data_IF_264794397380
#
_entry.id   IF_264794397380
#
_cell.length_a   1.000
_cell.length_b   1.000
_cell.length_c   1.000
_cell.angle_alpha   90.00
_cell.angle_beta   90.00
_cell.angle_gamma   90.00
#
_symmetry.space_group_name_H-M   'P 1'
#
loop_
_entity.id
_entity.type
_entity.pdbx_description
1 polymer ?
#
# COMPACT_ATOMS: atom_id res chain seq x y z
N UNK A 1 2.80 37.29 52.74
CA UNK A 1 3.21 36.22 51.99
C UNK A 1 1.89 35.50 51.20
N UNK A 2 1.53 36.55 50.71
CA UNK A 2 0.19 36.22 49.57
C UNK A 2 0.40 36.58 48.21
N UNK A 3 1.47 37.01 48.16
CA UNK A 3 1.85 37.33 46.16
C UNK A 3 2.35 36.78 45.54
N UNK A 4 2.92 36.00 46.15
CA UNK A 4 4.25 34.98 45.47
C UNK A 4 3.25 33.53 45.37
N UNK A 5 2.32 33.30 46.08
CA UNK A 5 1.14 32.16 45.77
C UNK A 5 0.16 32.43 44.42
N UNK A 6 0.32 33.50 44.38
CA UNK A 6 -0.91 33.77 43.10
C UNK A 6 0.06 33.60 41.50
N UNK A 7 1.68 33.96 41.78
CA UNK A 7 2.32 33.80 40.50
C UNK A 7 2.61 32.37 40.41
N UNK A 8 2.36 31.82 41.34
CA UNK A 8 2.71 30.34 40.77
C UNK A 8 1.48 29.09 40.48
N UNK A 9 0.35 29.72 40.53
CA UNK A 9 -1.05 29.20 40.16
C UNK A 9 -0.85 29.76 38.54
N UNK A 10 -0.32 30.53 37.95
CA UNK A 10 -0.61 31.26 36.86
C UNK A 10 0.46 30.22 36.39
N UNK A 11 0.99 29.70 36.54
CA UNK A 11 2.33 28.98 35.77
C UNK A 11 1.62 27.37 35.35
N UNK A 12 0.86 26.66 36.37
CA UNK A 12 0.35 25.55 36.72
C UNK A 12 -1.15 25.44 35.52
N UNK A 13 -1.74 26.54 35.35
CA UNK A 13 -3.10 26.72 34.21
C UNK A 13 -2.68 26.78 33.13
N UNK A 14 -1.37 27.11 32.78
CA UNK A 14 -0.33 27.57 31.22
C UNK A 14 0.54 26.01 30.88
N UNK A 15 0.44 25.27 31.89
CA UNK A 15 1.16 24.05 31.37
C UNK A 15 0.74 23.09 30.82
N UNK A 16 -1.22 22.95 31.16
CA UNK A 16 -1.78 21.83 30.54
C UNK A 16 -2.70 22.57 29.05
N UNK A 17 -2.89 23.88 28.69
CA UNK A 17 -3.44 24.37 27.68
C UNK A 17 -2.04 24.04 25.90
N UNK A 18 -1.11 23.80 26.07
CA UNK A 18 0.31 24.00 25.20
C UNK A 18 -0.09 22.63 24.62
N UNK A 19 -0.43 21.41 25.04
CA UNK A 19 0.00 20.13 23.83
C UNK A 19 -1.64 20.11 22.86
N UNK A 20 -2.98 20.26 23.36
CA UNK A 20 -3.69 20.10 22.86
C UNK A 20 -4.20 20.82 21.45
N UNK A 21 -3.13 22.43 21.63
CA UNK A 21 -3.55 22.82 20.11
C UNK A 21 -2.48 22.69 18.83
N UNK A 22 -1.68 21.51 19.24
CA UNK A 22 -0.20 21.82 18.14
C UNK A 22 -0.55 20.41 17.49
N UNK A 23 -1.99 19.66 17.73
CA UNK A 23 -2.16 18.39 16.96
C UNK A 23 -3.13 18.33 15.64
N UNK A 24 -3.77 19.91 15.58
CA UNK A 24 -4.75 20.36 13.83
C UNK A 24 -4.31 20.85 13.13
N UNK A 25 -3.30 21.02 12.91
CA UNK A 25 -2.78 21.64 11.71
C UNK A 25 -1.12 20.71 11.10
N UNK A 26 -1.57 19.60 11.64
CA UNK A 26 -0.37 18.81 9.93
C UNK A 26 -1.40 18.64 8.95
N UNK A 27 -1.81 19.58 7.79
CA UNK A 27 -1.93 19.26 6.50
C UNK A 27 -1.29 18.12 6.37
N UNK A 28 -1.51 17.38 6.55
CA UNK A 28 -0.68 15.72 5.21
C UNK A 28 -0.84 16.14 3.88
N UNK A 29 0.78 16.73 3.79
CA UNK A 29 1.40 16.83 2.71
C UNK A 29 1.03 16.21 1.49
N UNK A 30 -0.02 17.03 1.06
CA UNK A 30 -0.35 16.40 -0.52
C UNK A 30 0.84 15.82 -0.98
N UNK A 31 0.96 14.07 -1.16
CA UNK A 31 1.90 14.39 -2.47
C UNK A 31 1.75 15.05 -3.73
N UNK A 32 2.30 15.28 -4.16
CA UNK A 32 2.78 15.72 -5.41
C UNK A 32 1.77 14.82 -6.44
N UNK A 33 1.15 15.21 -7.52
CA UNK A 33 0.34 14.34 -8.65
C UNK A 33 1.25 13.54 -9.43
N UNK A 34 1.02 12.32 -8.94
CA UNK A 34 1.73 11.38 -9.57
C UNK A 34 1.29 11.47 -10.94
N UNK A 35 2.11 11.93 -11.76
CA UNK A 35 1.68 11.97 -13.39
C UNK A 35 1.29 10.65 -13.61
N UNK A 36 -0.17 10.29 -14.11
CA UNK A 36 -0.30 8.97 -13.83
C UNK A 36 0.33 8.44 -15.49
N UNK A 37 0.44 7.05 -15.29
CA UNK A 37 1.30 6.55 -16.22
C UNK A 37 -0.01 6.62 -17.39
N UNK A 38 0.38 7.01 -18.48
CA UNK A 38 -0.86 7.36 -19.60
C UNK A 38 -1.62 6.42 -20.16
N UNK A 39 -0.83 5.23 -20.21
CA UNK A 39 -1.46 3.94 -20.58
C UNK A 39 -0.88 2.91 -20.53
N UNK A 40 -1.32 1.73 -21.70
CA UNK A 40 -0.38 0.84 -21.71
C UNK A 40 -1.08 0.09 -22.76
N UNK A 41 -0.36 -0.08 -23.67
CA UNK A 41 -0.63 -1.18 -25.07
C UNK A 41 0.02 -2.74 -24.66
N UNK A 42 -0.83 -3.81 -25.24
CA UNK A 42 -0.63 -5.24 -24.98
C UNK A 42 -0.43 -5.46 -25.88
N UNK A 43 0.37 -6.37 -26.54
CA UNK A 43 0.11 -7.65 -27.80
C UNK A 43 0.71 -8.59 -27.57
N UNK A 44 0.31 -9.45 -28.38
CA UNK A 44 0.74 -10.56 -28.20
C UNK A 44 -0.56 -11.85 -28.78
N UNK A 45 0.08 -12.99 -28.38
CA UNK A 45 -1.00 -14.34 -28.75
C UNK A 45 -2.22 -13.93 -28.40
N UNK A 46 -2.89 -14.56 -29.72
CA UNK A 46 -4.67 -14.38 -29.35
C UNK A 46 -4.86 -13.20 -29.58
N UNK A 47 -4.17 -11.73 -29.68
CA UNK A 47 -4.89 -10.84 -29.90
C UNK A 47 -4.77 -10.55 -31.39
N UNK A 48 -6.01 -9.93 -31.51
CA UNK A 48 -5.76 -9.82 -33.28
C UNK A 48 -5.52 -7.94 -33.77
N UNK A 49 -5.96 -6.95 -32.74
CA UNK A 49 -5.46 -5.88 -32.18
C UNK A 49 -4.74 -5.15 -31.28
N UNK A 50 -3.80 -4.30 -30.70
CA UNK A 50 -3.07 -4.31 -29.85
C UNK A 50 -4.42 -3.79 -28.57
N UNK A 51 -4.40 -4.06 -27.40
CA UNK A 51 -5.02 -4.07 -26.35
C UNK A 51 -4.96 -3.15 -25.66
N UNK A 52 -5.28 -1.83 -26.06
CA UNK A 52 -4.77 -0.18 -25.63
C UNK A 52 -6.06 0.15 -24.08
N UNK A 53 -5.05 0.09 -23.02
CA UNK A 53 -5.47 -0.11 -21.63
C UNK A 53 -5.04 1.82 -21.46
N UNK A 54 -6.02 2.85 -20.88
CA UNK A 54 -5.92 4.17 -21.05
C UNK A 54 -5.89 4.44 -19.42
N UNK A 55 -5.55 5.38 -18.77
CA UNK A 55 -5.54 5.70 -17.57
C UNK A 55 -6.85 6.26 -17.02
N UNK A 56 -7.45 7.11 -18.09
CA UNK A 56 -8.64 7.73 -18.13
C UNK A 56 -9.76 6.77 -18.34
N UNK A 57 -9.61 5.52 -18.59
CA UNK A 57 -11.07 4.05 -18.72
C UNK A 57 -10.60 3.25 -17.88
N UNK A 58 -9.73 2.98 -17.70
CA UNK A 58 -8.95 1.47 -17.20
C UNK A 58 -7.94 1.70 -16.06
N UNK A 59 -7.86 2.79 -15.18
CA UNK A 59 -6.79 2.99 -14.14
C UNK A 59 -6.26 2.14 -13.80
N UNK A 60 -7.21 0.93 -12.71
CA UNK A 60 -6.79 0.42 -11.90
C UNK A 60 -6.34 -0.83 -12.86
N UNK A 61 -6.48 -0.93 -14.17
CA UNK A 61 -6.03 -2.35 -15.15
C UNK A 61 -4.74 -1.78 -15.31
N UNK A 62 -4.44 -0.74 -15.41
CA UNK A 62 -3.29 0.45 -16.38
C UNK A 62 -1.89 0.18 -15.08
N UNK A 63 -2.43 0.47 -14.23
CA UNK A 63 -1.31 0.36 -12.38
C UNK A 63 -1.09 -1.02 -12.26
N UNK A 64 -2.01 -1.88 -12.33
CA UNK A 64 -1.78 -3.44 -12.24
C UNK A 64 -0.51 -4.21 -13.02
N UNK A 65 -0.88 -3.59 -14.43
CA UNK A 65 -0.26 -3.73 -15.67
C UNK A 65 1.28 -3.32 -15.38
N UNK A 66 1.22 -2.39 -15.19
CA UNK A 66 2.59 -1.61 -14.94
C UNK A 66 3.36 -2.39 -13.67
N UNK A 67 2.60 -2.35 -12.66
CA UNK A 67 3.28 -3.28 -11.64
C UNK A 67 3.58 -4.39 -11.80
N UNK A 68 3.51 -5.62 -13.19
CA UNK A 68 3.82 -6.73 -13.27
C UNK A 68 5.25 -6.20 -13.83
N UNK A 69 5.77 -5.23 -14.22
CA UNK A 69 6.61 -4.84 -15.58
C UNK A 69 7.55 -4.11 -15.01
N UNK A 70 7.30 -3.45 -13.61
CA UNK A 70 8.21 -2.77 -12.80
C UNK A 70 9.48 -3.31 -12.55
N UNK A 71 10.19 -3.20 -13.37
CA UNK A 71 12.11 -3.95 -13.55
C UNK A 71 12.24 -3.69 -12.40
N UNK A 72 12.15 -2.49 -11.25
CA UNK A 72 12.75 -2.26 -10.14
C UNK A 72 12.39 -3.30 -8.96
N UNK A 73 11.33 -3.49 -8.69
CA UNK A 73 11.04 -4.52 -7.87
C UNK A 73 10.54 -6.09 -8.17
N UNK A 74 11.45 -6.34 -9.56
CA UNK A 74 11.96 -7.58 -9.83
C UNK A 74 13.07 -8.28 -9.78
N UNK A 75 13.40 -9.40 -9.31
CA UNK A 75 14.02 -10.11 -9.56
C UNK A 75 15.01 -10.36 -10.65
N UNK A 76 15.84 -9.31 -10.37
CA UNK A 76 17.38 -9.64 -12.05
C UNK A 76 17.69 -11.29 -12.11
N UNK A 77 17.51 -11.79 -13.13
CA UNK A 77 18.36 -13.10 -13.52
C UNK A 77 19.37 -12.81 -14.22
N UNK A 78 20.47 -13.61 -14.17
CA UNK A 78 21.94 -13.79 -14.90
C UNK A 78 21.70 -14.32 -16.20
N UNK A 79 20.45 -15.13 -16.47
CA UNK A 79 20.40 -15.27 -17.91
C UNK A 79 18.91 -15.75 -18.22
N UNK A 80 18.29 -15.80 -19.33
CA UNK A 80 17.64 -16.29 -20.33
C UNK A 80 17.34 -17.59 -19.94
N UNK A 81 15.84 -17.57 -19.53
CA UNK A 81 15.40 -19.50 -19.67
C UNK A 81 15.39 -19.76 -21.13
N UNK A 82 15.21 -21.31 -21.23
CA UNK A 82 15.33 -21.82 -22.96
C UNK A 82 14.26 -21.26 -23.49
N UNK A 83 14.19 -20.90 -25.02
CA UNK A 83 13.22 -20.79 -25.76
C UNK A 83 11.76 -21.69 -25.21
N UNK A 84 12.24 -22.57 -25.62
CA UNK A 84 11.38 -23.89 -25.82
C UNK A 84 10.41 -23.96 -24.24
N UNK A 85 10.82 -23.13 -23.52
CA UNK A 85 10.41 -22.95 -22.07
C UNK A 85 9.57 -21.81 -21.70
N UNK A 86 9.72 -20.64 -22.43
CA UNK A 86 8.96 -19.72 -22.56
C UNK A 86 7.25 -19.43 -22.59
N UNK A 87 6.70 -20.51 -23.14
CA UNK A 87 5.17 -20.15 -23.84
C UNK A 87 5.02 -18.90 -24.33
N UNK A 88 3.53 -18.25 -24.44
CA UNK A 88 2.86 -17.83 -25.54
C UNK A 88 4.34 -16.17 -24.74
N UNK A 89 4.48 -15.08 -25.45
CA UNK A 89 4.97 -13.82 -25.88
C UNK A 89 3.67 -12.29 -25.62
N UNK A 90 3.82 -11.84 -25.02
CA UNK A 90 3.13 -10.30 -24.86
C UNK A 90 4.03 -9.44 -24.73
N UNK A 91 3.99 -8.83 -25.94
CA UNK A 91 4.75 -7.17 -25.42
C UNK A 91 3.98 -6.32 -25.11
N UNK A 92 4.44 -5.34 -24.21
CA UNK A 92 4.05 -4.36 -23.41
C UNK A 92 4.40 -3.05 -23.43
N UNK A 93 4.05 -2.22 -24.05
CA UNK A 93 4.39 -0.78 -23.89
C UNK A 93 4.02 0.11 -22.58
N UNK A 94 4.91 0.62 -22.45
CA UNK A 94 4.36 2.05 -20.90
C UNK A 94 4.45 2.76 -21.28
N UNK A 95 3.12 3.97 -21.67
CA UNK A 95 3.44 5.41 -22.00
C UNK A 95 3.51 5.96 -20.70
N UNK A 96 3.51 7.54 -21.38
CA UNK A 96 3.76 8.40 -19.95
C UNK A 96 3.30 9.78 -20.81
N UNK A 97 1.74 10.08 -21.04
CA UNK A 97 1.10 10.82 -21.89
C UNK A 97 0.99 10.16 -23.10
N UNK A 98 1.05 10.72 -24.21
CA UNK A 98 0.88 9.76 -26.03
C UNK A 98 1.94 9.22 -26.33
N UNK A 99 3.29 9.61 -25.40
CA UNK A 99 4.68 9.32 -25.51
C UNK A 99 5.40 7.55 -24.85
N UNK A 100 5.80 6.71 -25.62
CA UNK A 100 6.02 5.24 -25.68
C UNK A 100 7.36 5.53 -24.80
N UNK A 101 7.20 5.09 -23.42
CA UNK A 101 8.67 5.19 -22.51
C UNK A 101 9.33 4.03 -22.31
N UNK A 102 8.64 2.85 -22.39
CA UNK A 102 9.00 1.40 -22.04
C UNK A 102 8.81 0.35 -22.62
N UNK A 103 9.25 -0.39 -22.86
CA UNK A 103 8.97 -1.70 -23.47
C UNK A 103 9.63 -2.90 -22.99
N UNK A 104 8.43 -3.79 -22.34
CA UNK A 104 8.88 -5.07 -21.66
C UNK A 104 7.98 -6.46 -22.63
N UNK A 105 8.81 -7.30 -22.94
CA UNK A 105 8.06 -8.69 -22.72
C UNK A 105 7.65 -9.64 -21.51
N UNK A 106 6.57 -10.06 -22.11
CA UNK A 106 6.14 -10.59 -20.44
C UNK A 106 5.72 -12.24 -21.28
N UNK A 107 5.83 -13.11 -20.46
CA UNK A 107 5.93 -14.52 -20.97
C UNK A 107 5.40 -15.67 -19.37
N UNK A 108 3.98 -15.37 -19.43
CA UNK A 108 3.35 -15.70 -18.09
C UNK A 108 3.59 -16.63 -17.69
N UNK A 109 2.94 -17.81 -18.86
CA UNK A 109 3.18 -19.07 -18.99
C UNK A 109 4.61 -19.85 -18.82
N UNK A 110 5.86 -19.13 -18.25
CA UNK A 110 7.07 -19.64 -19.09
C UNK A 110 7.35 -20.80 -17.59
N UNK A 111 7.83 -21.74 -17.87
CA UNK A 111 8.07 -22.69 -16.70
C UNK A 111 9.26 -22.34 -15.48
N UNK A 112 8.81 -22.72 -14.62
CA UNK A 112 9.79 -21.71 -13.70
C UNK A 112 9.17 -20.50 -12.82
N UNK A 113 7.91 -20.35 -13.83
CA UNK A 113 7.28 -19.42 -13.24
C UNK A 113 7.21 -18.17 -14.28
N UNK A 114 6.94 -17.09 -14.16
CA UNK A 114 6.01 -15.74 -14.90
C UNK A 114 7.93 -15.18 -15.20
N UNK A 115 7.78 -15.03 -16.58
CA UNK A 115 9.04 -13.68 -17.00
C UNK A 115 8.97 -12.74 -17.29
N UNK A 116 9.82 -11.50 -17.03
CA UNK A 116 9.61 -10.40 -17.45
C UNK A 116 11.17 -10.34 -18.16
N UNK A 117 11.06 -10.05 -19.59
CA UNK A 117 11.91 -9.41 -20.62
C UNK A 117 11.95 -8.11 -21.16
N UNK A 118 13.65 -7.13 -20.44
CA UNK A 118 13.39 -5.70 -20.76
C UNK A 118 14.11 -5.67 -22.22
N UNK A 119 14.41 -5.43 -23.34
CA UNK A 119 14.53 -5.53 -24.56
C UNK A 119 16.08 -3.94 -24.50
N UNK A 120 17.26 -4.10 -24.73
CA UNK A 120 18.14 -3.25 -25.18
C UNK A 120 17.39 -1.89 -25.62
N UNK A 121 16.81 -2.53 -27.17
CA UNK A 121 15.76 -1.13 -27.43
C UNK A 121 14.82 -0.98 -26.56
N UNK A 122 15.07 0.31 -25.95
CA UNK A 122 13.54 0.90 -25.91
C UNK A 122 13.31 1.92 -26.36
N UNK A 123 11.91 2.46 -26.39
CA UNK A 123 11.56 3.95 -27.52
C UNK A 123 12.14 5.48 -27.12
N UNK A 124 12.44 5.25 -25.71
CA UNK A 124 12.72 6.80 -25.11
C UNK A 124 14.63 6.35 -25.27
N UNK A 125 15.39 5.65 -25.08
CA UNK A 125 16.75 5.36 -24.66
C UNK A 125 17.49 3.89 -24.96
N UNK A 126 18.45 3.75 -24.78
CA UNK A 126 18.87 2.45 -25.16
C UNK A 126 19.44 2.25 -23.83
N UNK A 127 19.65 0.67 -23.47
CA UNK A 127 19.14 0.16 -22.11
C UNK A 127 20.30 -1.35 -22.33
N UNK A 128 20.37 -2.01 -20.80
CA UNK A 128 21.03 -3.15 -21.05
C UNK A 128 20.12 -4.11 -20.97
N UNK A 129 19.75 -5.14 -22.08
CA UNK A 129 19.26 -5.92 -22.00
C UNK A 129 18.95 -7.10 -20.93
N UNK A 130 17.87 -7.21 -20.26
CA UNK A 130 17.80 -8.07 -19.02
C UNK A 130 16.48 -8.92 -18.98
N UNK A 131 17.07 -9.98 -17.71
CA UNK A 131 15.75 -10.64 -17.69
C UNK A 131 15.44 -10.91 -16.81
N UNK A 132 13.96 -11.28 -15.84
CA UNK A 132 13.86 -10.93 -14.81
C UNK A 132 12.17 -11.80 -14.43
N UNK A 133 12.52 -12.52 -12.87
CA UNK A 133 11.50 -12.94 -12.38
C UNK A 133 10.34 -12.53 -12.49
N UNK A 134 9.03 -12.67 -13.44
CA UNK A 134 8.07 -11.94 -13.03
C UNK A 134 7.09 -12.50 -11.54
N UNK A 135 6.08 -11.65 -10.78
CA UNK A 135 5.26 -11.50 -9.89
C UNK A 135 4.41 -12.92 -10.33
N UNK A 136 3.54 -13.74 -9.41
CA UNK A 136 3.02 -14.58 -9.46
C UNK A 136 1.54 -14.79 -10.28
N UNK A 137 1.12 -13.23 -10.10
CA UNK A 137 -0.20 -12.70 -9.81
C UNK A 137 0.19 -12.10 -11.77
N UNK A 138 0.58 -12.37 -12.81
CA UNK A 138 1.14 -12.17 -13.79
C UNK A 138 0.07 -12.00 -15.30
N UNK A 139 -0.49 -13.86 -14.95
CA UNK A 139 -1.01 -14.66 -15.68
C UNK A 139 -2.63 -14.17 -15.50
N UNK A 140 -2.93 -13.94 -14.21
CA UNK A 140 -4.70 -13.51 -14.09
C UNK A 140 -4.72 -11.92 -14.00
N UNK A 141 -3.42 -10.78 -13.77
CA UNK A 141 -3.75 -9.99 -14.08
C UNK A 141 -3.72 -9.22 -15.86
N UNK A 142 -3.06 -10.00 -16.58
CA UNK A 142 -2.98 -9.75 -17.89
C UNK A 142 -4.71 -10.19 -18.62
N UNK A 143 -5.38 -11.62 -17.96
CA UNK A 143 -6.52 -12.12 -18.00
C UNK A 143 -7.62 -10.86 -17.80
N UNK A 144 -7.49 -10.44 -16.77
CA UNK A 144 -8.41 -9.25 -16.04
C UNK A 144 -8.62 -8.00 -16.65
N UNK A 145 -7.32 -8.02 -17.35
CA UNK A 145 -7.17 -6.69 -18.19
C UNK A 145 -7.66 -6.96 -20.17
N UNK A 146 -8.17 -8.17 -20.27
CA UNK A 146 -8.38 -8.59 -21.51
C UNK A 146 -7.55 -9.10 -22.47
N UNK A 147 -6.62 -10.09 -21.88
CA UNK A 147 -6.08 -10.59 -22.60
C UNK A 147 -6.57 -12.11 -22.66
N UNK A 148 -7.02 -12.91 -23.70
CA UNK A 148 -7.05 -14.17 -23.77
C UNK A 148 -6.29 -14.82 -23.50
N UNK A 149 -6.00 -15.30 -22.32
CA UNK A 149 -5.33 -16.48 -21.78
C UNK A 149 -6.12 -17.16 -20.90
N UNK A 150 -5.53 -18.65 -21.55
CA UNK A 150 -6.74 -19.79 -21.10
C UNK A 150 -6.88 -19.72 -19.82
N UNK A 151 -8.15 -19.69 -18.69
CA UNK A 151 -7.78 -20.19 -17.04
C UNK A 151 -6.94 -21.67 -16.71
N UNK A 152 -5.92 -21.22 -16.76
CA UNK A 152 -5.48 -21.99 -15.54
C UNK A 152 -5.57 -21.60 -14.51
N UNK A 153 -6.08 -22.39 -13.98
CA UNK A 153 -6.57 -22.45 -12.17
C UNK A 153 -4.74 -22.47 -11.28
N UNK A 154 -4.07 -21.67 -11.57
CA UNK A 154 -3.10 -21.05 -10.31
C UNK A 154 -3.77 -20.90 -9.02
N UNK A 155 -3.08 -22.01 -8.23
CA UNK A 155 -3.23 -22.38 -7.73
C UNK A 155 -2.69 -20.88 -6.67
N UNK A 156 -3.47 -19.92 -6.69
CA UNK A 156 -3.12 -19.55 -5.38
C UNK A 156 -4.47 -18.86 -4.73
N UNK A 157 -5.39 -20.12 -3.96
CA UNK A 157 -5.97 -20.54 -2.84
C UNK A 157 -5.24 -20.81 -1.63
N UNK A 158 -4.71 -19.50 -1.07
CA UNK A 158 -4.45 -19.39 0.13
C UNK A 158 -2.95 -18.42 0.68
N UNK A 159 -3.15 -17.38 1.06
CA UNK A 159 -1.83 -16.86 1.82
C UNK A 159 -1.15 -15.37 0.76
N UNK A 160 -0.93 -13.97 1.01
CA UNK A 160 -1.22 -13.27 2.58
C UNK A 160 -2.10 -12.24 2.48
N UNK A 161 -3.32 -11.63 2.26
CA UNK A 161 -3.99 -10.05 2.84
C UNK A 161 -4.89 -10.69 1.46
N UNK A 162 -6.29 -11.08 1.62
CA UNK A 162 -7.73 -10.12 1.31
C UNK A 162 -8.11 -11.65 0.60
N UNK A 163 -8.15 -12.27 1.48
CA UNK A 163 -9.11 -13.94 0.74
C UNK A 163 -10.57 -12.58 0.55
N UNK A 164 -10.81 -13.01 -0.56
CA UNK A 164 -12.28 -12.98 -0.81
C UNK A 164 -12.79 -13.96 -0.43
N UNK A 165 -13.87 -13.63 0.69
CA UNK A 165 -14.17 -15.07 0.98
C UNK A 165 -15.46 -14.77 0.53
N UNK A 166 -16.09 -15.80 -0.06
CA UNK A 166 -17.32 -16.04 -0.33
C UNK A 166 -17.93 -16.32 0.96
N UNK A 167 -18.52 -15.61 1.96
CA UNK A 167 -19.46 -15.49 2.94
C UNK A 167 -20.85 -15.97 2.30
N UNK A 168 -21.12 -17.57 2.71
CA UNK A 168 -22.57 -17.27 2.33
C UNK A 168 -23.37 -15.91 3.23
N UNK A 169 -24.14 -15.63 2.20
CA UNK A 169 -25.38 -14.33 2.61
C UNK A 169 -25.62 -14.00 3.87
N UNK A 170 -25.62 -15.17 4.40
CA UNK A 170 -26.41 -15.46 6.36
C UNK A 170 -25.47 -15.19 6.81
N UNK A 171 -25.58 -14.35 7.93
CA UNK A 171 -24.29 -14.04 9.22
C UNK A 171 -23.39 -13.46 8.87
N UNK A 172 -22.77 -11.80 8.88
CA UNK A 172 -22.44 -10.92 9.65
C UNK A 172 -22.76 -9.45 9.85
N UNK A 173 -23.35 -9.46 10.96
CA UNK A 173 -23.81 -8.13 11.34
C UNK A 173 -22.67 -7.44 11.82
N UNK A 174 -22.07 -6.80 10.75
CA UNK A 174 -20.49 -6.01 11.24
C UNK A 174 -20.62 -4.89 11.60
N UNK A 175 -21.81 -4.51 12.25
CA UNK A 175 -22.17 -3.28 13.45
C UNK A 175 -21.69 -4.05 15.30
N UNK A 176 -21.64 -5.15 15.34
CA UNK A 176 -21.46 -5.59 16.75
C UNK A 176 -20.09 -5.73 16.78
N UNK A 177 -19.24 -6.46 15.92
CA UNK A 177 -17.77 -6.86 16.25
C UNK A 177 -16.84 -5.53 16.03
N UNK A 178 -17.55 -4.44 15.43
CA UNK A 178 -16.42 -3.07 15.73
C UNK A 178 -17.03 -2.44 16.94
N UNK A 179 -18.44 -2.71 17.70
CA UNK A 179 -18.40 -2.28 18.76
C UNK A 179 -17.88 -3.01 20.11
N UNK A 180 -17.01 -4.09 19.76
CA UNK A 180 -16.40 -4.96 20.91
C UNK A 180 -14.89 -5.16 20.67
N UNK A 181 -14.31 -4.20 19.48
CA UNK A 181 -12.93 -4.12 19.69
C UNK A 181 -12.68 -2.71 20.05
N UNK A 182 -13.44 -2.02 19.39
CA UNK A 182 -13.44 -0.36 20.13
C UNK A 182 -14.34 -0.30 21.71
N UNK A 183 -14.85 -1.11 22.24
CA UNK A 183 -14.72 -1.25 23.96
C UNK A 183 -13.60 -2.03 24.18
N UNK A 184 -12.48 -2.86 24.07
CA UNK A 184 -11.00 -3.17 24.59
C UNK A 184 -10.30 -2.04 24.08
N UNK A 185 -10.59 -1.25 23.26
CA UNK A 185 -8.98 -0.73 23.24
C UNK A 185 -9.63 0.81 24.03
N UNK A 186 -10.92 1.32 24.25
CA UNK A 186 -11.62 2.07 25.19
C UNK A 186 -11.28 1.55 27.07
N UNK A 187 -11.79 0.24 26.88
CA UNK A 187 -10.91 -0.60 28.18
C UNK A 187 -9.03 -0.01 28.71
N UNK A 188 -8.56 -0.39 27.99
CA UNK A 188 -7.24 -0.65 28.10
C UNK A 188 -6.80 1.53 28.40
N UNK A 189 -7.36 2.17 27.14
CA UNK A 189 -7.05 3.41 27.07
C UNK A 189 -7.46 3.89 28.53
N UNK A 190 -9.17 4.04 28.88
CA UNK A 190 -9.63 4.21 29.94
C UNK A 190 -8.81 3.72 31.15
N UNK A 191 -8.17 2.72 31.33
CA UNK A 191 -6.92 2.12 32.62
C UNK A 191 -5.96 2.71 32.59
N UNK A 192 -5.40 3.24 31.33
CA UNK A 192 -4.23 4.04 31.56
C UNK A 192 -4.61 5.21 32.24
N UNK A 193 -5.02 6.03 31.55
CA UNK A 193 -5.72 7.26 31.73
C UNK A 193 -6.00 7.26 33.70
N UNK A 194 -6.84 6.56 34.06
CA UNK A 194 -7.33 5.88 35.48
C UNK A 194 -5.70 5.76 36.35
N UNK A 195 -5.15 4.97 35.73
CA UNK A 195 -3.80 4.85 36.85
C UNK A 195 -3.16 6.47 36.64
N UNK A 196 -2.84 6.91 35.51
CA UNK A 196 -2.05 8.63 35.47
C UNK A 196 -2.69 9.15 36.68
N UNK A 197 -3.89 9.60 36.81
CA UNK A 197 -5.07 10.22 37.49
C UNK A 197 -4.82 10.05 39.03
N UNK A 198 -4.75 8.65 39.36
CA UNK A 198 -4.29 8.27 40.66
C UNK A 198 -3.00 8.78 41.18
N UNK A 199 -1.57 8.72 40.46
CA UNK A 199 -0.99 8.84 40.58
C UNK A 199 -0.45 10.53 40.97
N UNK A 200 -1.34 10.80 39.89
CA UNK A 200 -1.16 12.52 39.96
C UNK A 200 -1.71 13.19 41.28
N UNK A 201 -2.78 12.62 41.53
CA UNK A 201 -3.42 12.65 42.93
C UNK A 201 -2.71 12.63 44.08
N UNK A 202 -2.53 11.42 44.01
CA UNK A 202 -1.65 10.68 44.81
C UNK A 202 -0.08 11.96 45.19
N UNK A 203 0.57 11.68 44.23
CA UNK A 203 1.43 12.84 44.17
C UNK A 203 1.43 14.63 44.98
N UNK A 204 -0.05 14.97 44.45
CA UNK A 204 -0.85 16.51 44.68
C UNK A 204 -0.84 15.70 46.09
N UNK A 205 -1.49 15.08 46.86
CA UNK A 205 -1.92 14.85 48.18
C UNK A 205 -0.45 14.81 48.96
N UNK A 206 0.39 14.07 48.70
CA UNK A 206 1.59 13.88 49.53
C UNK A 206 2.68 15.06 49.94
N UNK A 207 2.67 16.22 48.32
CA UNK A 207 2.96 17.96 48.12
C UNK A 207 2.44 18.02 49.26
N UNK A 208 0.71 18.11 49.34
CA UNK A 208 -0.20 18.95 50.10
C UNK A 208 -0.01 18.68 51.80
N UNK A 209 0.56 17.54 51.70
CA UNK A 209 0.29 16.92 53.57
C UNK A 209 2.04 17.59 54.01
N UNK A 210 2.95 17.42 52.89
CA UNK A 210 4.12 18.11 53.50
C UNK A 210 4.29 19.36 53.56
N UNK A 211 3.64 20.15 52.37
CA UNK A 211 3.05 21.35 52.71
C UNK A 211 2.78 22.17 54.21
N UNK A 212 1.49 21.19 54.50
CA UNK A 212 1.09 21.20 56.28
C UNK A 212 1.74 21.13 57.07
N UNK A 213 2.52 20.51 57.26
CA UNK A 213 3.25 19.82 57.90
C UNK A 213 5.41 20.82 58.16
N UNK A 214 5.61 21.49 56.91
CA UNK A 214 6.08 22.26 57.38
C UNK A 214 5.60 23.86 57.27
N UNK A 215 4.51 24.33 58.46
CA UNK A 215 3.77 25.44 58.62
C UNK A 215 3.93 25.27 59.68
#
# INVERSE_FOLDING_TARGET
MVRRFRRLAAVVVSGIAAPLLALTLAEPAMAAPKTPPAGVDITGHGLGEPLRLRAESHPEHVVAVIEQVNHRGLVRQSGGPKKADLGPKYTVVVFAGDVPKQTYDLYPKAVGGPRVYRPAKQPDNKVTASWYLGRVSMSETLRTAGVPLERTYEAVTGGAGGGERIIPEEALNPAEDLNEAFGELRRLLLLNVAVMLVITVGLAGIALLIRRRTR
#
